data_IF_234193796548
#
_entry.id   IF_234193796548
#
_cell.length_a   1.000
_cell.length_b   1.000
_cell.length_c   1.000
_cell.angle_alpha   90.00
_cell.angle_beta   90.00
_cell.angle_gamma   90.00
#
_symmetry.space_group_name_H-M   'P 1'
#
loop_
_entity.id
_entity.type
_entity.pdbx_description
1 polymer ?
#
# COMPACT_ATOMS: atom_id res chain seq x y z
N UNK A 1 -6.87 3.64 6.14
CA UNK A 1 -7.86 3.13 5.40
C UNK A 1 -8.77 3.59 4.19
N UNK A 2 -8.64 4.67 4.91
CA UNK A 2 -9.64 5.67 4.12
C UNK A 2 -9.46 5.48 2.62
N UNK A 3 -8.37 5.99 2.32
CA UNK A 3 -7.63 6.24 0.80
C UNK A 3 -8.59 4.71 0.14
N UNK A 4 -8.45 3.52 0.73
CA UNK A 4 -8.73 2.49 -0.31
C UNK A 4 -10.28 2.40 0.04
N UNK A 5 -11.02 2.50 1.31
CA UNK A 5 -12.16 2.64 0.65
C UNK A 5 -12.76 3.45 -0.39
N UNK A 6 -12.47 4.60 -0.44
CA UNK A 6 -12.79 5.37 -2.02
C UNK A 6 -12.52 4.80 -3.05
N UNK A 7 -11.19 4.19 -2.91
CA UNK A 7 -10.91 3.22 -4.21
C UNK A 7 -12.14 2.50 -4.36
N UNK A 8 -12.48 1.50 -3.79
CA UNK A 8 -13.02 0.32 -3.88
C UNK A 8 -14.57 0.56 -4.27
N UNK A 9 -14.90 1.37 -3.53
CA UNK A 9 -16.17 2.31 -3.63
C UNK A 9 -16.25 3.33 -5.03
N UNK A 10 -15.09 3.43 -5.74
CA UNK A 10 -14.96 4.16 -7.11
C UNK A 10 -15.31 2.78 -8.11
N UNK A 11 -14.53 1.46 -8.08
CA UNK A 11 -14.58 1.00 -8.09
C UNK A 11 -16.13 -0.21 -8.17
N UNK A 12 -17.17 0.40 -7.06
CA UNK A 12 -18.29 -0.39 -6.66
C UNK A 12 -18.18 -1.65 -6.50
N UNK A 13 -16.86 -2.07 -5.73
CA UNK A 13 -16.61 -3.66 -4.99
C UNK A 13 -16.67 -3.56 -3.81
N UNK A 14 -17.91 -4.27 -3.56
CA UNK A 14 -18.11 -4.36 -1.60
C UNK A 14 -16.91 -4.72 -1.62
N UNK A 15 -16.28 -4.57 -0.02
CA UNK A 15 -15.33 -4.43 0.34
C UNK A 15 -15.32 -4.60 1.98
N UNK A 16 -14.64 -5.94 2.74
CA UNK A 16 -14.52 -6.27 4.07
C UNK A 16 -13.30 -5.75 4.10
N UNK A 17 -12.54 -4.83 5.08
CA UNK A 17 -11.26 -4.32 5.91
C UNK A 17 -11.17 -5.07 6.89
N UNK A 18 -9.88 -5.87 6.94
CA UNK A 18 -9.55 -6.44 7.89
C UNK A 18 -7.71 -5.55 8.53
N UNK A 19 -7.97 -5.46 9.40
CA UNK A 19 -8.86 -4.64 10.54
C UNK A 19 -8.52 -3.28 10.53
N UNK A 20 -9.52 -2.69 10.23
CA UNK A 20 -9.81 -1.40 10.13
C UNK A 20 -10.17 -0.67 11.43
N UNK A 21 -9.12 0.07 12.13
CA UNK A 21 -9.52 1.15 13.12
C UNK A 21 -9.68 2.20 12.54
N UNK A 22 -9.70 2.95 11.13
CA UNK A 22 -10.12 4.26 10.97
C UNK A 22 -10.96 4.86 11.84
N UNK A 23 -12.26 4.36 11.93
CA UNK A 23 -13.02 5.20 12.02
C UNK A 23 -13.04 5.39 14.42
N UNK A 24 -11.84 4.46 14.61
CA UNK A 24 -11.56 4.55 16.39
C UNK A 24 -10.83 5.62 16.14
N UNK A 25 -10.14 6.50 15.49
CA UNK A 25 -9.37 7.69 15.80
C UNK A 25 -9.79 8.96 15.32
N UNK A 26 -10.55 8.46 14.05
CA UNK A 26 -11.38 9.87 13.59
C UNK A 26 -12.81 9.97 13.94
N UNK A 27 -13.75 9.30 15.00
CA UNK A 27 -14.54 9.47 15.66
C UNK A 27 -14.89 10.71 16.47
N UNK A 28 -15.82 11.88 16.80
CA UNK A 28 -15.98 12.68 17.79
C UNK A 28 -16.20 12.03 18.77
N UNK A 29 -15.83 12.59 20.04
CA UNK A 29 -16.40 11.96 20.93
C UNK A 29 -17.49 12.13 21.41
N UNK A 30 -18.43 11.20 22.13
CA UNK A 30 -20.15 11.62 21.97
C UNK A 30 -19.82 11.52 23.51
N UNK A 31 -19.28 11.87 24.23
CA UNK A 31 -19.39 11.49 25.92
C UNK A 31 -19.33 9.86 26.17
N UNK A 32 -19.91 9.11 25.68
CA UNK A 32 -19.82 7.59 26.03
C UNK A 32 -18.51 6.66 25.73
N UNK A 33 -18.37 6.34 26.91
CA UNK A 33 -17.15 5.27 26.95
C UNK A 33 -17.52 4.08 26.22
N UNK A 34 -16.49 4.27 25.22
CA UNK A 34 -16.04 2.86 24.16
C UNK A 34 -14.72 2.38 24.50
N UNK A 35 -14.24 1.44 24.47
CA UNK A 35 -12.96 0.73 24.49
C UNK A 35 -12.74 1.33 22.74
N UNK A 36 -13.37 0.95 22.20
CA UNK A 36 -13.12 0.89 21.07
C UNK A 36 -13.99 0.78 19.48
N UNK A 37 -14.59 2.38 19.78
CA UNK A 37 -15.46 2.65 18.84
C UNK A 37 -15.34 2.51 17.42
N UNK A 38 -16.36 1.85 16.13
CA UNK A 38 -15.98 1.84 15.27
C UNK A 38 -14.92 0.32 14.64
N UNK A 39 -14.49 0.03 13.65
CA UNK A 39 -14.12 -0.78 12.99
C UNK A 39 -14.89 -1.86 12.53
N UNK A 40 -14.00 -3.23 11.94
CA UNK A 40 -14.77 -3.80 11.23
C UNK A 40 -15.67 -4.83 12.48
N UNK A 41 -16.84 -4.92 11.88
CA UNK A 41 -17.76 -6.03 12.84
C UNK A 41 -17.19 -7.37 12.68
N UNK A 42 -17.57 -8.55 13.73
CA UNK A 42 -17.62 -9.81 13.86
C UNK A 42 -17.86 -9.86 12.91
N UNK A 43 -19.41 -10.12 12.42
CA UNK A 43 -20.20 -10.83 11.43
C UNK A 43 -19.59 -10.71 10.15
N UNK A 44 -19.18 -9.26 9.91
CA UNK A 44 -18.39 -9.07 8.49
C UNK A 44 -17.24 -9.76 8.34
N UNK A 45 -16.33 -10.02 9.72
CA UNK A 45 -15.00 -10.20 9.18
C UNK A 45 -15.29 -11.70 9.02
N UNK A 46 -16.51 -12.45 9.82
CA UNK A 46 -16.47 -14.19 10.28
C UNK A 46 -16.86 -13.80 8.51
N UNK A 47 -17.86 -13.03 7.64
CA UNK A 47 -18.19 -13.46 6.40
C UNK A 47 -17.18 -12.92 4.89
N UNK A 48 -15.90 -12.80 5.89
CA UNK A 48 -15.02 -11.90 4.53
C UNK A 48 -14.63 -13.43 4.16
N UNK A 49 -14.21 -14.64 4.47
CA UNK A 49 -13.62 -15.99 3.73
C UNK A 49 -14.58 -16.06 2.60
N UNK A 50 -15.76 -15.75 2.22
CA UNK A 50 -16.55 -15.92 1.69
C UNK A 50 -16.65 -15.18 0.47
N UNK A 51 -15.79 -14.23 0.23
CA UNK A 51 -15.37 -13.23 -0.52
C UNK A 51 -14.65 -13.83 -2.05
N UNK A 52 -14.97 -13.13 -3.16
CA UNK A 52 -14.68 -13.47 -4.37
C UNK A 52 -12.82 -13.35 -4.18
N UNK A 53 -12.32 -12.60 -3.45
CA UNK A 53 -10.68 -12.08 -3.58
C UNK A 53 -10.17 -11.99 -2.51
N UNK A 54 -8.71 -12.43 -1.98
CA UNK A 54 -8.44 -11.81 -0.67
C UNK A 54 -6.89 -10.90 -1.48
N UNK A 55 -7.19 -9.63 -0.63
CA UNK A 55 -6.24 -8.62 -1.16
C UNK A 55 -5.00 -8.56 0.28
N UNK A 56 -3.78 -8.50 0.00
CA UNK A 56 -2.78 -8.03 0.99
C UNK A 56 -1.94 -6.69 0.58
N UNK A 57 -1.75 -5.68 0.93
CA UNK A 57 -1.26 -4.49 0.27
C UNK A 57 0.43 -4.59 1.23
N UNK A 58 0.21 -5.08 2.33
CA UNK A 58 1.23 -5.46 3.36
C UNK A 58 1.50 -6.87 3.11
N UNK A 59 2.74 -7.13 2.20
CA UNK A 59 2.73 -8.99 2.42
C UNK A 59 3.88 -9.06 3.42
N UNK A 60 4.68 -8.07 3.96
CA UNK A 60 5.73 -8.31 4.88
C UNK A 60 4.73 -8.40 5.99
N UNK A 61 4.32 -7.53 6.20
CA UNK A 61 3.25 -7.64 7.66
C UNK A 61 2.37 -8.78 7.79
N UNK A 62 1.76 -8.96 6.81
CA UNK A 62 0.43 -10.22 6.57
C UNK A 62 1.15 -11.58 6.07
N UNK A 63 2.33 -11.91 5.65
CA UNK A 63 2.68 -12.95 5.14
C UNK A 63 2.35 -14.42 5.84
N UNK A 64 2.19 -14.30 6.79
CA UNK A 64 1.66 -15.66 7.84
C UNK A 64 0.25 -15.66 7.95
N UNK A 65 -0.68 -14.78 7.54
CA UNK A 65 -1.94 -14.81 7.46
C UNK A 65 -2.38 -14.92 6.50
N UNK A 66 -2.03 -14.28 5.45
CA UNK A 66 -2.19 -14.48 3.90
C UNK A 66 -1.94 -15.49 3.47
N UNK A 67 -0.70 -16.58 3.93
CA UNK A 67 -0.46 -17.98 3.83
C UNK A 67 -1.32 -18.56 4.61
N UNK A 68 -1.87 -18.59 5.48
CA UNK A 68 -2.92 -19.42 6.15
C UNK A 68 -3.88 -19.37 5.54
N UNK A 69 -4.49 -18.36 5.09
CA UNK A 69 -5.78 -17.70 4.13
C UNK A 69 -6.08 -18.92 3.48
N UNK A 70 -4.21 -18.73 2.23
CA UNK A 70 -4.11 -19.28 1.08
C UNK A 70 -4.56 -20.98 1.15
N UNK A 71 -4.25 -21.31 2.00
CA UNK A 71 -4.20 -22.53 2.13
C UNK A 71 -5.38 -23.32 2.91
N UNK A 72 -5.72 -22.37 3.60
CA UNK A 72 -7.25 -22.91 4.00
C UNK A 72 -8.61 -22.67 3.36
N UNK A 73 -8.76 -21.55 2.53
CA UNK A 73 -9.85 -21.60 1.72
C UNK A 73 -9.62 -21.12 0.06
N UNK A 74 -10.50 -21.79 -0.42
CA UNK A 74 -10.53 -21.08 -1.54
C UNK A 74 -11.02 -20.07 -2.28
N UNK A 75 -10.56 -19.35 -3.23
CA UNK A 75 -10.41 -18.13 -4.43
C UNK A 75 -9.31 -17.62 -4.94
N UNK A 76 -9.35 -16.34 -5.16
CA UNK A 76 -8.00 -15.42 -5.54
C UNK A 76 -7.25 -14.64 -4.40
N UNK A 77 -6.36 -15.30 -4.28
CA UNK A 77 -5.54 -14.74 -3.51
C UNK A 77 -4.51 -13.89 -4.12
N UNK A 78 -4.11 -12.55 -3.89
CA UNK A 78 -3.36 -11.36 -4.20
C UNK A 78 -2.63 -10.73 -2.95
N UNK A 79 -1.14 -11.16 -3.71
CA UNK A 79 -0.04 -10.15 -2.54
C UNK A 79 0.46 -9.75 -3.23
N UNK A 80 0.53 -7.79 -2.48
CA UNK A 80 0.74 -6.55 -3.76
C UNK A 80 1.48 -5.57 -2.79
N UNK A 81 2.85 -4.78 -3.34
CA UNK A 81 3.35 -3.87 -2.75
C UNK A 81 2.06 -3.14 -2.02
N UNK A 82 2.34 -1.92 -1.11
CA UNK A 82 1.66 -0.80 -0.64
C UNK A 82 1.32 0.19 -2.09
N UNK A 83 0.27 0.44 -2.60
CA UNK A 83 0.00 1.61 -3.75
C UNK A 83 0.43 2.61 -3.08
N UNK A 84 1.81 3.35 -2.82
CA UNK A 84 2.54 4.55 -2.59
C UNK A 84 3.09 5.08 -4.25
N UNK A 85 2.67 6.87 -4.68
CA UNK A 85 3.69 6.49 -6.09
C UNK A 85 2.94 6.66 -6.97
N UNK A 86 2.86 6.72 -8.42
CA UNK A 86 2.35 6.57 -9.52
C UNK A 86 2.44 4.91 -9.63
N UNK A 87 3.51 4.67 -10.17
CA UNK A 87 3.74 3.38 -11.10
C UNK A 87 3.07 1.92 -9.70
N UNK A 88 3.43 1.61 -8.27
CA UNK A 88 2.33 1.27 -7.70
C UNK A 88 0.98 1.34 -7.47
N UNK A 89 0.54 2.73 -7.56
CA UNK A 89 -0.54 2.95 -7.71
C UNK A 89 -1.61 2.41 -8.82
N UNK A 90 -0.43 2.76 -10.32
CA UNK A 90 -1.19 2.12 -11.68
C UNK A 90 -1.43 1.32 -11.21
N UNK A 91 -0.02 -0.14 -11.03
CA UNK A 91 -0.23 -1.85 -10.90
C UNK A 91 -1.39 -1.86 -9.94
N UNK A 92 -1.97 -1.29 -8.59
CA UNK A 92 -2.66 -1.78 -8.26
C UNK A 92 -4.42 -1.08 -8.70
N UNK A 93 -4.04 -0.62 -9.59
CA UNK A 93 -5.44 -0.07 -9.95
C UNK A 93 -6.15 -1.18 -11.56
N UNK A 94 -4.44 -1.08 -11.93
CA UNK A 94 -4.95 -2.52 -12.92
C UNK A 94 -4.81 -3.60 -12.42
N UNK A 95 -4.42 -4.23 -11.10
CA UNK A 95 -4.87 -5.52 -10.66
C UNK A 95 -6.26 -5.44 -10.59
N UNK A 96 -6.83 -4.52 -9.70
CA UNK A 96 -8.12 -4.40 -9.17
C UNK A 96 -9.04 -4.40 -10.75
N UNK A 97 -8.90 -3.90 -11.83
CA UNK A 97 -9.38 -3.71 -13.07
C UNK A 97 -9.51 -5.21 -13.54
N UNK A 98 -8.45 -5.81 -13.58
CA UNK A 98 -8.33 -7.59 -13.79
C UNK A 98 -9.02 -8.52 -12.95
N UNK A 99 -9.26 -8.43 -11.63
CA UNK A 99 -9.75 -9.11 -10.97
C UNK A 99 -11.01 -9.48 -10.85
N UNK A 100 -11.95 -7.74 -11.14
CA UNK A 100 -13.16 -7.55 -10.82
C UNK A 100 -13.87 -7.79 -11.98
N UNK A 101 -12.56 -7.65 -13.26
CA UNK A 101 -13.51 -7.60 -14.92
C UNK A 101 -14.39 -6.20 -14.86
N UNK A 102 -13.47 -5.17 -14.15
CA UNK A 102 -14.03 -4.13 -14.60
C UNK A 102 -13.15 -2.37 -14.72
N UNK A 103 -13.10 -1.46 -15.77
CA UNK A 103 -12.84 -0.59 -16.25
C UNK A 103 -11.94 0.30 -14.92
N UNK A 104 -11.07 1.07 -14.82
CA UNK A 104 -10.39 1.70 -14.03
C UNK A 104 -11.48 2.84 -14.40
N UNK A 105 -11.91 3.13 -13.10
CA UNK A 105 -12.85 4.43 -13.33
C UNK A 105 -12.41 5.90 -13.67
N UNK A 106 -13.33 6.82 -14.09
CA UNK A 106 -13.21 8.04 -14.71
C UNK A 106 -12.37 8.98 -13.49
N UNK A 107 -12.94 9.46 -12.53
CA UNK A 107 -12.78 9.47 -11.50
C UNK A 107 -11.03 9.53 -10.83
N UNK A 108 -10.97 8.69 -11.07
CA UNK A 108 -9.64 7.54 -10.43
C UNK A 108 -8.48 7.84 -11.04
N UNK A 109 -8.26 7.62 -12.39
CA UNK A 109 -8.00 8.64 -13.51
C UNK A 109 -7.81 10.11 -13.51
N UNK A 110 -8.63 10.89 -13.12
CA UNK A 110 -8.45 12.36 -13.23
C UNK A 110 -7.69 12.38 -11.96
N UNK A 111 -7.83 11.84 -10.79
CA UNK A 111 -7.02 12.12 -9.52
C UNK A 111 -5.67 11.51 -9.68
N UNK A 112 -5.46 10.63 -10.98
CA UNK A 112 -4.08 10.39 -11.11
C UNK A 112 -3.31 11.49 -11.86
N UNK A 113 -4.04 12.25 -12.77
CA UNK A 113 -3.42 13.29 -13.43
C UNK A 113 -3.40 14.49 -12.55
N UNK A 114 -3.98 14.58 -11.67
CA UNK A 114 -3.86 15.75 -10.48
C UNK A 114 -2.45 15.17 -9.78
N UNK A 115 -2.60 13.81 -9.63
CA UNK A 115 -1.15 13.79 -8.62
C UNK A 115 -0.09 13.48 -9.19
N UNK A 116 -0.16 13.43 -10.74
CA UNK A 116 1.29 13.94 -11.54
C UNK A 116 1.52 14.98 -11.55
N UNK A 117 0.65 16.09 -12.15
CA UNK A 117 0.82 17.54 -11.50
C UNK A 117 1.81 17.85 -10.32
N UNK A 118 1.02 17.78 -9.22
CA UNK A 118 1.48 17.92 -8.14
C UNK A 118 2.86 17.51 -8.11
N UNK A 119 2.66 16.18 -8.15
CA UNK A 119 4.28 15.36 -8.42
C UNK A 119 5.67 16.54 -8.91
N UNK A 120 4.93 16.62 -10.40
CA UNK A 120 5.98 17.63 -11.36
C UNK A 120 6.37 18.99 -10.43
N UNK A 121 5.37 19.35 -10.05
CA UNK A 121 5.69 21.23 -9.37
C UNK A 121 6.55 20.75 -8.12
N UNK A 122 6.31 19.66 -7.33
CA UNK A 122 7.08 19.26 -5.77
C UNK A 122 8.72 18.58 -6.78
N UNK A 123 8.83 18.67 -7.85
CA UNK A 123 10.05 17.55 -8.45
C UNK A 123 11.18 18.52 -8.01
N UNK A 124 11.12 19.98 -8.55
CA UNK A 124 12.30 20.61 -8.58
C UNK A 124 12.49 20.92 -7.17
N UNK A 125 11.81 20.41 -6.10
CA UNK A 125 12.78 20.58 -4.55
C UNK A 125 12.57 19.12 -4.20
N UNK A 126 12.91 18.38 -5.03
CA UNK A 126 12.77 16.80 -4.51
C UNK A 126 14.41 16.22 -4.90
N UNK A 127 14.39 16.68 -6.36
CA UNK A 127 15.20 15.89 -7.37
C UNK A 127 16.68 16.12 -6.92
N UNK A 128 17.75 15.01 -6.77
CA UNK A 128 18.90 15.15 -6.40
C UNK A 128 19.02 15.27 -4.76
N UNK A 129 17.88 15.79 -3.61
CA UNK A 129 18.06 15.99 -2.41
C UNK A 129 18.24 14.20 -1.64
N UNK A 130 18.88 14.23 -0.68
CA UNK A 130 19.51 12.94 -0.37
C UNK A 130 18.47 12.66 1.17
N UNK A 131 18.40 11.86 1.07
CA UNK A 131 16.93 11.32 2.00
C UNK A 131 17.48 9.48 2.98
N UNK A 132 17.35 9.96 4.29
CA UNK A 132 17.45 8.34 4.94
C UNK A 132 16.38 8.58 5.38
N UNK A 133 15.24 7.16 5.76
CA UNK A 133 14.14 6.28 5.84
C UNK A 133 14.49 5.42 6.73
N UNK A 134 13.37 5.25 7.62
CA UNK A 134 13.41 3.74 8.50
C UNK A 134 11.84 3.46 8.80
N UNK A 135 11.89 2.55 9.07
CA UNK A 135 10.26 1.80 9.41
C UNK A 135 10.29 0.29 9.04
N UNK A 136 8.99 -0.32 8.61
CA UNK A 136 8.48 -1.64 8.20
C UNK A 136 8.89 -1.75 7.50
N UNK A 137 9.16 -3.00 6.43
CA UNK A 137 9.02 -3.58 5.43
C UNK A 137 8.45 -3.13 4.14
N UNK A 138 7.16 -3.27 4.51
CA UNK A 138 6.39 -2.80 3.68
C UNK A 138 5.94 -1.00 3.71
N UNK A 139 6.37 -0.36 4.68
CA UNK A 139 6.59 1.17 4.10
C UNK A 139 7.89 1.52 3.95
N UNK A 140 8.62 1.12 3.84
CA UNK A 140 10.18 1.17 2.98
C UNK A 140 9.98 0.87 1.55
N UNK A 141 9.58 0.15 1.57
CA UNK A 141 9.29 -0.69 -0.27
C UNK A 141 8.71 0.94 -1.01
N UNK A 142 7.32 1.40 -0.28
CA UNK A 142 6.75 2.22 -0.35
C UNK A 142 7.29 3.38 -0.82
N UNK A 143 8.02 3.73 0.37
CA UNK A 143 8.31 5.01 0.33
C UNK A 143 9.64 5.37 -0.33
N UNK A 144 10.43 4.41 -0.58
CA UNK A 144 11.77 4.10 -1.18
C UNK A 144 11.29 4.36 -2.84
N UNK A 145 10.44 4.02 -3.04
CA UNK A 145 9.41 3.79 -4.76
C UNK A 145 9.04 4.93 -4.87
N UNK A 146 8.97 5.38 -3.90
CA UNK A 146 8.01 7.07 -4.57
C UNK A 146 9.16 8.02 -4.26
N UNK A 147 10.01 8.29 -3.91
CA UNK A 147 10.88 9.25 -3.10
C UNK A 147 12.10 8.98 -4.54
N UNK A 148 12.28 7.80 -4.79
CA UNK A 148 13.12 7.60 -6.42
C UNK A 148 12.21 7.98 -7.74
N UNK A 149 10.89 8.24 -7.63
CA UNK A 149 10.04 8.48 -8.40
C UNK A 149 10.17 9.90 -8.49
N UNK A 150 10.52 10.82 -7.70
CA UNK A 150 10.58 12.00 -7.20
C UNK A 150 12.38 12.75 -7.67
N UNK A 151 13.01 11.58 -7.96
CA UNK A 151 14.34 11.74 -8.24
C UNK A 151 15.11 12.30 -7.23
N UNK A 152 14.69 11.53 -5.76
CA UNK A 152 15.76 11.74 -4.33
C UNK A 152 16.28 10.79 -4.62
N UNK A 153 17.56 10.68 -3.60
CA UNK A 153 18.82 9.72 -3.35
C UNK A 153 18.75 9.59 -2.24
N UNK A 154 18.29 7.82 -2.16
CA UNK A 154 18.68 7.53 -0.68
C UNK A 154 20.14 7.07 -0.37
N UNK A 155 20.05 7.42 1.21
CA UNK A 155 21.41 6.90 1.76
C UNK A 155 21.51 6.50 2.73
N UNK A 156 20.48 6.58 3.45
CA UNK A 156 20.33 5.59 4.47
C UNK A 156 19.24 4.75 4.04
N UNK A 157 18.51 3.54 4.84
CA UNK A 157 17.45 3.10 4.25
C UNK A 157 17.41 1.86 5.93
N UNK A 158 16.54 2.12 6.83
CA UNK A 158 16.74 1.48 7.90
C UNK A 158 15.49 0.86 8.35
N UNK A 159 15.39 -0.72 8.04
CA UNK A 159 14.36 -1.24 8.56
C UNK A 159 14.39 -2.18 9.94
N UNK A 160 13.12 -1.95 10.63
CA UNK A 160 13.22 -2.64 11.95
C UNK A 160 13.24 -4.12 12.40
N UNK A 161 13.07 -4.79 11.33
CA UNK A 161 12.75 -5.97 10.53
C UNK A 161 13.40 -6.02 9.54
N UNK A 162 14.73 -6.35 8.99
CA UNK A 162 15.45 -6.78 7.89
C UNK A 162 15.03 -8.46 7.84
N UNK A 163 15.00 -8.54 6.15
CA UNK A 163 14.75 -9.60 5.25
C UNK A 163 16.33 -9.83 4.09
N UNK A 164 16.58 -10.81 3.76
CA UNK A 164 17.35 -10.72 2.40
C UNK A 164 16.47 -10.62 1.35
N UNK A 165 15.38 -11.11 1.59
CA UNK A 165 14.51 -10.50 0.11
C UNK A 165 14.09 -9.28 0.30
N UNK A 166 13.41 -8.41 1.44
CA UNK A 166 13.58 -6.88 1.39
C UNK A 166 14.87 -6.35 0.72
N UNK A 167 15.73 -6.48 1.03
CA UNK A 167 17.72 -6.33 0.33
C UNK A 167 17.49 -6.22 -1.11
N UNK A 168 17.10 -7.70 -1.07
CA UNK A 168 16.94 -7.71 -3.09
C UNK A 168 15.92 -7.05 -3.65
N UNK A 169 14.71 -6.48 -3.28
CA UNK A 169 13.07 -5.60 -3.56
C UNK A 169 13.74 -4.52 -3.54
N UNK A 170 14.69 -3.97 -2.52
CA UNK A 170 15.13 -2.56 -2.71
C UNK A 170 16.65 -2.29 -3.39
N UNK A 171 17.47 -3.29 -3.40
CA UNK A 171 18.35 -3.59 -4.46
C UNK A 171 18.10 -2.93 -6.26
N UNK A 172 16.62 -3.91 -6.55
CA UNK A 172 16.01 -4.45 -7.38
C UNK A 172 15.75 -2.54 -8.09
N UNK A 173 15.04 -1.56 -6.52
CA UNK A 173 14.25 -0.79 -6.46
C UNK A 173 15.23 0.24 -7.40
N UNK A 174 16.75 0.25 -6.49
CA UNK A 174 17.69 1.21 -6.94
C UNK A 174 18.20 1.14 -8.65
N UNK A 175 18.75 -0.22 -8.86
CA UNK A 175 19.36 -0.91 -10.35
C UNK A 175 18.53 -0.01 -11.34
N UNK A 176 16.77 -0.49 -10.92
CA UNK A 176 16.36 0.00 -12.30
C UNK A 176 16.10 1.96 -12.24
N UNK A 177 16.50 2.48 -11.56
CA UNK A 177 16.95 3.76 -11.68
C UNK A 177 18.03 4.01 -11.79
N UNK A 178 19.10 3.39 -12.59
CA UNK A 178 20.32 3.74 -12.64
C UNK A 178 20.81 4.59 -11.97
N UNK A 179 20.92 4.69 -10.65
CA UNK A 179 21.44 5.67 -9.29
C UNK A 179 22.40 4.62 -9.06
N UNK A 180 23.68 4.87 -9.72
CA UNK A 180 25.23 4.62 -9.10
C UNK A 180 25.20 4.56 -7.33
N UNK A 181 24.41 3.92 -6.44
CA UNK A 181 24.48 4.29 -5.26
C UNK A 181 25.15 2.74 -4.64
N UNK A 182 26.32 2.92 -4.10
CA UNK A 182 26.63 1.87 -3.13
C UNK A 182 25.89 1.96 -1.90
N UNK A 183 24.80 1.01 -1.92
CA UNK A 183 24.39 0.86 -0.88
C UNK A 183 24.67 -0.05 0.10
N UNK A 184 25.75 0.13 1.14
CA UNK A 184 25.70 0.05 2.22
C UNK A 184 24.58 -0.55 3.09
N UNK A 185 23.65 -1.24 2.91
CA UNK A 185 23.13 -2.02 4.02
C UNK A 185 23.56 -2.26 5.38
N UNK A 186 23.63 -1.74 6.41
CA UNK A 186 24.84 -2.44 7.70
C UNK A 186 23.37 -2.85 8.44
#
# INVERSE_FOLDING_TARGET
VSGYKRIFEAFEIPTTFLADISETFDSPNDGKYRIYPGGTPLDEAGDSINGKATLSVAPYATSKTFTWIKESYAGQHVAMPMPMGIAKTDAFLLKLSELFDRPVPAELKAERGRAVDAMTDAQQYMHGRKFAVYGDSDYLLGYVSFLLEMGSIPRHILCSKGSKKLERELQALLDARDTALDVHAR
#
